data_IF_269496414503
#
_entry.id   IF_269496414503
#
_cell.length_a   1.000
_cell.length_b   1.000
_cell.length_c   1.000
_cell.angle_alpha   90.00
_cell.angle_beta   90.00
_cell.angle_gamma   90.00
#
_symmetry.space_group_name_H-M   'P 1'
#
loop_
_entity.id
_entity.type
_entity.pdbx_description
1 polymer ?
#
# COMPACT_ATOMS: atom_id res chain seq x y z
N UNK A 1 -39.96 -16.63 6.09
CA UNK A 1 -38.70 -16.63 6.67
C UNK A 1 -37.91 -16.06 5.17
N UNK A 2 -37.55 -14.65 5.37
CA UNK A 2 -36.71 -14.35 3.91
C UNK A 2 -35.39 -14.17 5.20
N UNK A 3 -34.23 -14.17 4.12
CA UNK A 3 -32.75 -13.53 4.32
C UNK A 3 -32.24 -12.73 3.61
N UNK A 4 -32.02 -11.57 3.87
CA UNK A 4 -31.48 -10.44 2.81
C UNK A 4 -30.19 -9.73 3.34
N UNK A 5 -29.07 -9.32 3.06
CA UNK A 5 -27.33 -9.52 3.16
C UNK A 5 -26.72 -8.02 3.58
N UNK A 6 -26.41 -7.82 4.68
CA UNK A 6 -25.77 -6.45 5.03
C UNK A 6 -24.48 -6.30 4.47
N UNK A 7 -23.96 -5.03 4.33
CA UNK A 7 -22.64 -4.85 3.08
C UNK A 7 -22.03 -3.88 4.01
N UNK A 8 -21.29 -4.10 4.81
CA UNK A 8 -20.34 -3.62 5.78
C UNK A 8 -19.24 -3.13 5.08
N UNK A 9 -18.81 -2.23 4.89
CA UNK A 9 -17.70 -1.53 3.98
C UNK A 9 -16.73 -2.08 5.55
N UNK A 10 -15.63 -2.62 4.85
CA UNK A 10 -14.03 -2.49 6.09
C UNK A 10 -13.14 -1.66 5.72
N UNK A 11 -12.45 -1.02 6.46
CA UNK A 11 -10.85 0.22 6.62
C UNK A 11 -10.23 -0.28 5.48
N UNK A 12 -10.30 -1.31 4.36
CA UNK A 12 -9.11 -1.91 3.48
C UNK A 12 -9.92 -2.00 2.68
N UNK A 13 -11.23 -1.09 2.29
CA UNK A 13 -11.75 -0.55 0.96
C UNK A 13 -13.02 -2.39 0.59
N UNK A 14 -12.72 -3.57 1.81
CA UNK A 14 -13.08 -4.82 1.33
C UNK A 14 -14.88 -4.42 1.85
N UNK A 15 -15.65 -5.43 1.12
CA UNK A 15 -16.80 -5.51 1.75
C UNK A 15 -17.34 -6.60 2.50
N UNK A 16 -17.63 -6.84 3.91
CA UNK A 16 -18.33 -8.36 4.96
C UNK A 16 -19.89 -8.07 4.25
N UNK A 17 -20.13 -9.41 3.45
CA UNK A 17 -21.99 -9.77 2.88
C UNK A 17 -21.63 -10.94 3.81
N UNK A 18 -23.27 -10.94 4.29
CA UNK A 18 -23.50 -11.30 5.81
C UNK A 18 -24.87 -11.92 5.88
N UNK A 19 -25.43 -12.89 7.15
CA UNK A 19 -26.13 -13.34 8.24
C UNK A 19 -27.10 -12.89 9.19
N UNK A 20 -28.43 -12.25 8.99
CA UNK A 20 -29.30 -11.53 9.86
C UNK A 20 -30.09 -12.21 10.27
N UNK A 21 -30.62 -12.88 11.62
CA UNK A 21 -31.64 -14.24 11.25
C UNK A 21 -33.12 -13.42 11.81
N UNK A 22 -33.65 -13.88 10.57
CA UNK A 22 -35.28 -13.10 10.53
C UNK A 22 -35.87 -14.28 11.43
N UNK A 23 -36.08 -14.09 12.83
CA UNK A 23 -37.68 -14.29 12.98
C UNK A 23 -38.09 -13.01 13.79
N UNK A 24 -37.71 -12.13 14.33
CA UNK A 24 -38.09 -10.88 14.30
C UNK A 24 -38.25 -9.72 13.58
N UNK A 25 -38.61 -10.13 12.27
CA UNK A 25 -37.97 -9.63 11.63
C UNK A 25 -38.44 -10.05 10.05
N UNK A 26 -39.00 -9.17 9.37
CA UNK A 26 -39.64 -9.07 7.91
C UNK A 26 -39.44 -9.23 6.70
N UNK A 27 -39.86 -10.25 5.80
CA UNK A 27 -39.20 -10.74 4.64
C UNK A 27 -38.23 -9.53 4.23
N UNK A 28 -37.28 -9.46 4.52
CA UNK A 28 -36.46 -8.47 3.29
C UNK A 28 -35.21 -7.64 3.72
N UNK A 29 -34.96 -8.18 5.34
CA UNK A 29 -33.84 -7.36 5.81
C UNK A 29 -32.48 -8.04 6.01
N UNK A 30 -31.09 -6.99 5.54
CA UNK A 30 -30.08 -6.88 5.47
C UNK A 30 -29.53 -7.76 6.32
N UNK A 31 -28.57 -9.07 5.91
CA UNK A 31 -28.08 -10.06 7.16
C UNK A 31 -26.40 -10.09 7.48
N UNK A 32 -25.84 -10.70 8.93
CA UNK A 32 -24.16 -10.46 8.91
C UNK A 32 -23.68 -12.30 8.91
N UNK A 33 -22.61 -12.25 8.58
CA UNK A 33 -21.96 -13.85 8.10
C UNK A 33 -20.28 -13.53 7.57
N UNK A 34 -19.63 -14.38 7.77
CA UNK A 34 -17.78 -14.19 7.89
C UNK A 34 -16.71 -15.35 6.83
N UNK A 35 -16.38 -14.78 5.99
CA UNK A 35 -15.90 -15.20 4.98
C UNK A 35 -14.46 -15.40 5.63
N UNK A 36 -13.60 -16.77 5.88
CA UNK A 36 -12.74 -16.82 5.89
C UNK A 36 -11.24 -16.90 4.67
N UNK A 37 -10.39 -15.62 4.72
CA UNK A 37 -9.65 -15.37 3.71
C UNK A 37 -8.69 -16.10 3.88
N UNK A 38 -8.38 -17.56 3.58
CA UNK A 38 -7.58 -18.36 3.40
C UNK A 38 -6.19 -18.01 2.86
N UNK A 39 -6.38 -17.34 1.76
CA UNK A 39 -4.93 -16.64 0.74
C UNK A 39 -4.99 -15.10 0.92
N UNK A 40 -4.71 -14.65 2.45
CA UNK A 40 -4.45 -12.66 2.64
C UNK A 40 -3.11 -13.10 1.43
N UNK A 41 -2.88 -12.71 0.68
CA UNK A 41 -1.29 -12.47 -0.23
C UNK A 41 -1.12 -10.79 0.20
N UNK A 42 -0.32 -10.62 1.75
CA UNK A 42 0.08 -9.42 1.88
C UNK A 42 1.39 -9.20 1.50
N UNK A 43 1.25 -8.04 0.73
CA UNK A 43 2.17 -7.31 -0.10
C UNK A 43 2.84 -6.37 0.49
N UNK A 44 4.37 -6.27 0.97
CA UNK A 44 4.73 -5.11 1.15
C UNK A 44 5.54 -4.09 0.37
N UNK A 45 5.26 -2.67 0.33
CA UNK A 45 5.75 -1.79 -0.47
C UNK A 45 6.46 -0.96 0.36
N UNK A 46 7.66 -0.68 -0.65
CA UNK A 46 8.02 0.47 0.07
C UNK A 46 8.17 2.07 -0.70
N UNK A 47 8.00 2.75 0.07
CA UNK A 47 7.77 4.41 -0.92
C UNK A 47 9.33 5.10 -0.54
N UNK A 48 10.03 5.18 -1.84
CA UNK A 48 11.11 5.82 -2.43
C UNK A 48 11.48 6.92 -2.89
N UNK A 49 12.44 8.06 -2.51
CA UNK A 49 12.81 9.15 -3.85
C UNK A 49 13.59 8.78 -4.63
N UNK A 50 13.01 8.58 -6.47
CA UNK A 50 13.99 8.60 -7.33
C UNK A 50 15.12 10.17 -7.23
N UNK A 51 15.74 9.92 -7.13
CA UNK A 51 16.83 11.10 -7.01
C UNK A 51 17.23 11.54 -9.07
N UNK A 52 17.21 12.93 -9.49
CA UNK A 52 17.56 13.07 -10.50
C UNK A 52 19.11 12.71 -11.12
N UNK A 53 20.01 13.26 -12.02
CA UNK A 53 21.21 13.12 -12.68
C UNK A 53 22.16 13.93 -11.45
N UNK A 54 23.33 13.46 -11.17
CA UNK A 54 24.44 13.76 -10.27
C UNK A 54 24.64 14.90 -10.89
N UNK A 55 25.15 16.34 -9.43
CA UNK A 55 25.66 17.50 -10.27
C UNK A 55 27.34 16.88 -10.27
N UNK A 56 27.27 17.37 -12.07
CA UNK A 56 28.76 17.31 -12.15
C UNK A 56 29.79 18.18 -11.89
N UNK A 57 29.30 19.29 -11.39
CA UNK A 57 31.02 19.87 -11.07
C UNK A 57 30.76 19.84 -9.91
N UNK A 58 30.11 19.66 -8.90
CA UNK A 58 30.46 18.67 -7.52
C UNK A 58 31.30 17.43 -8.30
N UNK A 59 30.86 16.43 -8.70
CA UNK A 59 31.35 15.10 -9.01
C UNK A 59 32.93 15.02 -9.40
N UNK A 60 33.37 16.11 -10.10
CA UNK A 60 34.13 16.84 -10.72
C UNK A 60 35.16 17.27 -9.68
N UNK A 61 34.91 18.27 -8.89
CA UNK A 61 35.44 18.99 -7.78
C UNK A 61 35.98 17.86 -6.80
N UNK A 62 35.30 17.02 -6.71
CA UNK A 62 35.34 15.75 -5.71
C UNK A 62 36.23 14.66 -6.12
N UNK A 63 36.58 14.45 -7.32
CA UNK A 63 37.49 13.93 -8.15
C UNK A 63 36.46 12.18 -7.48
N UNK A 64 35.28 12.77 -8.14
CA UNK A 64 34.03 11.31 -8.15
C UNK A 64 34.13 10.77 -6.80
N UNK A 65 34.38 11.50 -5.83
CA UNK A 65 34.28 10.81 -4.28
C UNK A 65 32.60 11.27 -3.70
N UNK A 66 32.36 11.97 -4.54
CA UNK A 66 30.63 12.18 -4.15
C UNK A 66 29.92 12.39 -5.01
N UNK A 67 28.47 11.67 -4.88
CA UNK A 67 27.65 11.67 -6.03
C UNK A 67 26.26 11.91 -5.55
N UNK A 68 26.16 13.54 -6.05
CA UNK A 68 25.32 14.42 -5.40
C UNK A 68 23.91 14.74 -6.04
N UNK A 69 22.86 14.15 -6.26
CA UNK A 69 21.64 14.48 -6.68
C UNK A 69 20.58 15.69 -6.17
N UNK A 70 20.27 16.30 -6.83
CA UNK A 70 19.12 17.39 -6.84
C UNK A 70 17.78 16.23 -6.32
N UNK A 71 17.26 16.74 -4.80
CA UNK A 71 16.22 15.66 -4.56
C UNK A 71 15.00 16.60 -4.61
N UNK A 72 13.82 16.10 -6.18
CA UNK A 72 12.68 16.81 -6.19
C UNK A 72 11.32 16.53 -5.13
N UNK A 73 11.56 16.25 -4.11
CA UNK A 73 10.77 16.18 -3.27
C UNK A 73 9.53 15.54 -3.60
N UNK A 74 8.45 15.50 -3.65
CA UNK A 74 6.84 14.76 -3.80
C UNK A 74 7.03 13.92 -5.30
N UNK A 75 7.55 15.10 -6.58
CA UNK A 75 7.29 14.92 -7.52
C UNK A 75 7.90 13.62 -7.83
N UNK A 76 9.06 12.84 -7.29
CA UNK A 76 9.43 11.87 -7.81
C UNK A 76 9.46 10.30 -6.58
N UNK A 77 8.75 10.88 -5.61
CA UNK A 77 8.26 9.49 -4.91
C UNK A 77 7.43 8.33 -5.56
N UNK A 78 7.96 7.34 -5.69
CA UNK A 78 7.35 6.21 -5.82
C UNK A 78 7.25 4.99 -5.46
N UNK A 79 6.85 4.12 -5.56
CA UNK A 79 6.13 2.95 -4.69
C UNK A 79 6.82 1.98 -4.97
N UNK A 80 7.53 0.83 -4.81
CA UNK A 80 8.73 -0.27 -4.91
C UNK A 80 7.84 -1.52 -4.39
N UNK A 81 8.15 -2.48 -4.69
CA UNK A 81 7.69 -4.13 -4.43
C UNK A 81 8.96 -3.96 -3.18
N UNK A 82 8.91 -4.81 -1.84
CA UNK A 82 10.51 -4.78 -1.27
C UNK A 82 10.84 -5.70 -1.37
N UNK A 83 10.23 -6.92 -2.18
CA UNK A 83 10.70 -7.43 -2.65
C UNK A 83 11.77 -7.72 -4.09
N UNK A 84 11.62 -6.36 -5.06
CA UNK A 84 12.10 -5.71 -5.56
C UNK A 84 13.20 -4.70 -5.49
N UNK A 85 14.20 -4.91 -4.62
CA UNK A 85 14.96 -4.15 -4.00
C UNK A 85 15.95 -5.16 -3.32
N UNK A 86 17.41 -4.75 -4.23
CA UNK A 86 18.18 -5.99 -4.16
C UNK A 86 19.09 -5.23 -3.49
N UNK A 87 19.72 -4.04 -3.36
CA UNK A 87 20.46 -3.48 -2.20
C UNK A 87 20.37 -2.23 -1.91
N UNK A 88 20.81 -1.43 -0.27
CA UNK A 88 20.68 -0.10 0.31
C UNK A 88 21.84 0.20 0.29
N UNK A 89 22.37 1.61 0.50
CA UNK A 89 23.61 1.69 0.68
C UNK A 89 22.49 3.01 1.87
N UNK A 90 23.63 3.40 3.25
CA UNK A 90 23.38 4.18 3.99
C UNK A 90 23.92 5.84 3.52
N UNK A 91 22.93 6.37 3.52
CA UNK A 91 23.13 7.87 3.10
C UNK A 91 23.70 8.61 4.47
N UNK A 92 25.08 8.99 4.55
CA UNK A 92 25.15 10.02 6.37
C UNK A 92 24.58 11.33 5.73
N UNK A 93 23.81 11.61 6.41
CA UNK A 93 23.95 13.25 6.58
C UNK A 93 24.92 14.28 6.84
#
# INVERSE_FOLDING_TARGET
RIQCWAHLQLPNCQVAHSTWQEDMMTKGVFQSQNVLMTHLQIKVFAMVSVYGPPDTDLQQRSFDTLHTCEHQGDADLCIVDVKAIHSVVAMVP
#
